data_IF_694895257599
#
_entry.id   IF_694895257599
#
_cell.length_a   1.000
_cell.length_b   1.000
_cell.length_c   1.000
_cell.angle_alpha   90.00
_cell.angle_beta   90.00
_cell.angle_gamma   90.00
#
_symmetry.space_group_name_H-M   'P 1'
#
loop_
_entity.id
_entity.type
_entity.pdbx_description
1 polymer ?
#
# COMPACT_ATOMS: atom_id res chain seq x y z
N UNK A 1 1.87 -16.43 3.02
CA UNK A 1 1.35 -16.11 2.09
C UNK A 1 2.45 -15.66 0.78
N UNK A 2 2.30 -14.63 -0.04
CA UNK A 2 2.87 -14.17 -1.21
C UNK A 2 3.98 -12.83 -0.31
N UNK A 3 5.06 -12.68 -0.15
CA UNK A 3 5.90 -12.00 0.02
C UNK A 3 6.10 -11.01 -0.78
N UNK A 4 6.10 -10.08 -0.73
CA UNK A 4 6.46 -8.20 -0.88
C UNK A 4 7.86 -8.42 -1.60
N UNK A 5 8.33 -7.87 -2.60
CA UNK A 5 9.45 -7.89 -3.18
C UNK A 5 9.84 -6.23 -3.87
N UNK A 6 10.66 -6.02 -3.71
CA UNK A 6 10.31 -5.09 -4.76
C UNK A 6 9.69 -4.67 -6.07
N UNK A 7 9.67 -3.55 -6.66
CA UNK A 7 8.42 -3.55 -7.41
C UNK A 7 6.72 -4.21 -7.70
N UNK A 8 6.60 -5.08 -5.85
CA UNK A 8 5.37 -5.41 -5.74
C UNK A 8 4.86 -4.06 -5.46
N UNK A 9 3.45 -3.78 -6.15
CA UNK A 9 1.84 -3.07 -5.42
C UNK A 9 1.67 -3.60 -4.23
N UNK A 10 1.55 -2.86 -3.42
CA UNK A 10 1.10 -3.01 -1.80
C UNK A 10 -0.13 -2.26 -1.64
N UNK A 11 -1.41 -2.55 -1.50
CA UNK A 11 -2.29 -2.03 -0.59
C UNK A 11 -2.10 -1.75 1.06
N UNK A 12 -1.59 -0.38 1.20
CA UNK A 12 -1.32 -0.12 2.59
C UNK A 12 -2.80 0.68 3.02
N UNK A 13 -3.21 -0.75 3.63
CA UNK A 13 -4.82 -0.53 4.29
C UNK A 13 -4.65 -0.53 6.01
N UNK A 14 -4.95 1.26 6.16
CA UNK A 14 -5.17 1.78 7.73
C UNK A 14 -6.71 1.40 7.90
N UNK A 15 -7.96 1.68 7.15
CA UNK A 15 -9.34 1.71 7.32
C UNK A 15 -10.39 1.95 5.64
N UNK A 16 -11.34 2.08 5.99
CA UNK A 16 -12.10 1.93 5.23
C UNK A 16 -11.68 3.24 4.29
N UNK A 17 -11.83 3.97 4.51
CA UNK A 17 -11.96 5.48 3.97
C UNK A 17 -10.11 5.97 3.66
N UNK A 18 -9.33 4.97 4.13
CA UNK A 18 -7.70 5.95 4.19
C UNK A 18 -6.93 4.09 3.66
N UNK A 19 -6.70 3.88 2.60
CA UNK A 19 -5.93 3.22 1.54
C UNK A 19 -5.14 3.43 0.92
N UNK A 20 -4.21 2.91 0.18
CA UNK A 20 -3.23 3.76 -0.43
C UNK A 20 -2.38 2.82 -1.16
N UNK A 21 -2.90 2.31 -2.59
CA UNK A 21 -2.22 1.50 -3.68
C UNK A 21 -0.58 2.33 -3.95
N UNK A 22 -0.03 1.33 -3.75
CA UNK A 22 1.74 2.16 -3.71
C UNK A 22 2.75 0.48 -4.30
N UNK A 23 3.32 1.20 -5.52
CA UNK A 23 4.64 0.35 -5.73
C UNK A 23 6.01 0.40 -4.88
N UNK A 24 6.01 -0.90 -4.40
CA UNK A 24 7.21 -0.83 -3.48
C UNK A 24 8.81 -0.62 -3.97
N UNK A 25 9.17 0.19 -3.67
CA UNK A 25 10.94 0.20 -4.04
C UNK A 25 11.22 1.33 -2.26
N UNK A 26 12.98 0.25 -2.71
CA UNK A 26 13.54 0.11 -1.38
C UNK A 26 14.02 2.02 -0.78
N UNK A 27 13.99 2.88 -1.55
CA UNK A 27 14.54 4.35 -1.44
C UNK A 27 13.35 5.02 -1.34
N UNK A 28 11.68 4.97 -1.32
CA UNK A 28 10.87 5.28 -1.28
C UNK A 28 10.55 5.18 0.25
N UNK A 29 9.29 6.52 0.50
CA UNK A 29 8.45 6.29 1.63
C UNK A 29 7.40 7.06 1.11
N UNK A 30 5.91 6.67 1.99
CA UNK A 30 4.68 7.40 1.24
C UNK A 30 4.70 8.22 3.34
N UNK A 31 3.82 9.12 2.83
CA UNK A 31 3.92 10.11 3.80
C UNK A 31 2.23 10.67 4.33
N UNK A 32 1.82 10.38 5.19
CA UNK A 32 0.22 10.03 5.87
C UNK A 32 0.46 11.01 7.08
N UNK A 33 -0.56 11.18 7.46
CA UNK A 33 -1.31 11.82 8.65
C UNK A 33 -1.15 11.04 9.59
N UNK A 34 -1.41 8.89 9.83
CA UNK A 34 -0.87 8.55 10.45
C UNK A 34 0.63 8.43 10.63
N UNK A 35 1.68 9.18 10.04
CA UNK A 35 3.11 9.06 10.33
C UNK A 35 3.34 8.10 9.28
N UNK A 36 4.98 7.90 8.65
CA UNK A 36 5.86 8.16 7.74
C UNK A 36 5.79 6.16 7.77
N UNK A 37 5.56 5.61 5.99
CA UNK A 37 5.31 4.45 5.81
C UNK A 37 6.74 4.31 5.08
N UNK A 38 7.55 3.79 5.56
CA UNK A 38 9.25 3.12 4.91
C UNK A 38 8.58 2.12 3.86
N UNK A 39 8.90 2.17 2.42
CA UNK A 39 8.36 0.77 1.83
C UNK A 39 9.92 -0.20 1.82
N UNK A 40 10.75 0.02 2.31
CA UNK A 40 11.96 -1.04 2.83
C UNK A 40 11.59 -1.56 3.98
N UNK A 41 10.23 -1.45 5.11
CA UNK A 41 10.00 -1.95 5.90
C UNK A 41 8.90 -2.76 6.05
N UNK A 42 8.46 -3.29 4.56
CA UNK A 42 7.00 -4.11 3.83
C UNK A 42 8.18 -5.43 3.01
N UNK A 43 9.34 -4.53 2.53
CA UNK A 43 10.19 -5.49 1.56
C UNK A 43 10.31 -7.49 2.32
N UNK A 44 10.17 -8.25 2.19
CA UNK A 44 10.07 -9.23 2.73
C UNK A 44 9.07 -10.14 3.42
N UNK A 45 7.83 -9.07 4.07
CA UNK A 45 6.76 -8.79 4.46
C UNK A 45 6.04 -10.03 3.85
N UNK A 46 5.19 -11.09 4.20
CA UNK A 46 3.83 -11.57 3.46
C UNK A 46 3.03 -10.42 3.66
N UNK A 47 2.18 -10.43 2.31
CA UNK A 47 0.42 -10.01 2.65
C UNK A 47 0.00 -10.25 3.33
N UNK A 48 -0.82 -9.85 4.14
CA UNK A 48 -1.52 -10.10 5.21
C UNK A 48 -1.16 -9.44 6.64
N UNK A 49 -0.03 -9.25 6.35
CA UNK A 49 1.00 -8.94 7.54
C UNK A 49 0.84 -7.46 8.15
N UNK A 50 0.90 -6.59 9.54
CA UNK A 50 0.91 -5.65 9.02
C UNK A 50 2.30 -4.56 9.65
N UNK A 51 2.16 -3.13 9.62
CA UNK A 51 3.66 -2.41 9.74
C UNK A 51 3.18 -1.12 10.51
N UNK A 52 4.04 -1.53 11.18
CA UNK A 52 3.76 -0.10 12.51
C UNK A 52 4.44 1.41 12.11
N UNK A 53 3.85 2.34 11.98
CA UNK A 53 4.35 3.74 12.05
C UNK A 53 5.27 4.50 12.31
N UNK A 54 5.87 5.69 12.20
CA UNK A 54 6.73 5.94 13.60
C UNK A 54 5.61 7.08 14.56
N UNK A 55 4.44 6.55 14.32
CA UNK A 55 3.50 7.33 14.87
C UNK A 55 2.38 6.20 15.99
N UNK A 56 2.97 5.30 15.92
CA UNK A 56 2.53 4.01 16.87
C UNK A 56 1.30 3.81 16.11
N UNK A 57 0.60 4.24 14.84
CA UNK A 57 -0.45 3.57 14.37
C UNK A 57 0.43 2.53 13.36
N UNK A 58 -1.10 1.49 12.73
CA UNK A 58 -0.24 0.24 11.72
C UNK A 58 -1.31 0.37 10.58
N UNK A 59 -0.55 -0.27 9.50
CA UNK A 59 -1.52 -0.76 8.59
C UNK A 59 -1.30 -2.07 7.80
N UNK A 60 -1.95 -2.36 7.27
CA UNK A 60 -1.88 -4.31 6.85
C UNK A 60 -1.55 -3.80 5.36
N UNK A 61 -0.81 -4.80 5.11
CA UNK A 61 -0.20 -4.94 4.01
C UNK A 61 -0.70 -6.05 2.94
N UNK A 62 -2.09 -5.48 1.82
CA UNK A 62 -2.58 -6.20 1.21
C UNK A 62 -2.73 -6.30 0.21
N UNK A 63 -2.82 -7.52 -0.53
CA UNK A 63 -2.24 -7.81 -2.21
C UNK A 63 -3.43 -7.09 -2.72
N UNK A 64 -3.01 -6.19 -4.00
CA UNK A 64 -4.18 -5.42 -4.36
C UNK A 64 -5.11 -6.00 -5.15
N UNK A 65 -6.29 -5.46 -5.29
CA UNK A 65 -7.59 -6.26 -6.42
C UNK A 65 -7.54 -5.81 -7.64
N UNK A 66 -7.85 -6.39 -8.39
CA UNK A 66 -8.39 -5.42 -9.72
C UNK A 66 -8.86 -4.14 -9.64
N UNK A 67 -9.96 -4.40 -8.55
CA UNK A 67 -11.07 -3.16 -8.48
C UNK A 67 -10.22 -2.20 -7.56
N UNK A 68 -8.57 -2.71 -6.53
CA UNK A 68 -8.32 -1.67 -6.09
C UNK A 68 -7.16 -0.50 -6.90
N UNK A 69 -6.49 -1.38 -7.81
CA UNK A 69 -6.08 -0.95 -9.12
C UNK A 69 -7.11 0.06 -10.07
N UNK A 70 -8.04 -0.52 -10.45
CA UNK A 70 -9.29 0.45 -11.15
C UNK A 70 -9.53 1.54 -10.63
N UNK A 71 -9.53 1.87 -9.13
CA UNK A 71 -10.19 2.93 -8.18
C UNK A 71 -8.99 4.17 -7.66
N UNK A 72 -7.91 3.46 -8.33
CA UNK A 72 -6.13 3.72 -7.10
C UNK A 72 -5.19 4.54 -7.73
N UNK A 73 -5.30 3.98 -9.03
CA UNK A 73 -4.61 4.06 -10.27
C UNK A 73 -4.98 5.87 -10.71
N UNK A 74 -3.64 6.79 -10.87
CA UNK A 74 -3.85 8.43 -11.34
C UNK A 74 -4.72 7.49 -12.77
N UNK A 75 -6.01 8.62 -13.21
CA UNK A 75 -6.73 8.72 -14.30
C UNK A 75 -6.40 9.91 -15.19
N UNK A 76 -6.01 9.64 -16.24
CA UNK A 76 -5.63 10.39 -17.18
C UNK A 76 -6.82 10.43 -18.44
N UNK A 77 -7.96 9.82 -18.37
CA UNK A 77 -9.11 9.78 -19.18
C UNK A 77 -10.07 9.33 -18.27
N UNK A 78 -11.28 9.41 -18.74
CA UNK A 78 -12.25 8.69 -18.16
C UNK A 78 -12.29 7.03 -18.23
N UNK A 79 -12.91 6.13 -16.91
CA UNK A 79 -12.53 5.37 -16.76
C UNK A 79 -14.25 4.66 -17.01
N UNK A 80 -14.77 3.47 -17.06
CA UNK A 80 -16.05 2.51 -16.74
C UNK A 80 -15.43 2.42 -15.55
N UNK A 81 -16.62 2.06 -14.25
CA UNK A 81 -16.74 1.72 -13.17
C UNK A 81 -17.05 0.41 -12.90
N UNK A 82 -15.95 -0.63 -12.37
CA UNK A 82 -16.65 -1.61 -11.74
C UNK A 82 -17.91 -2.11 -11.31
#
# INVERSE_FOLDING_TARGET
MAKIKQNSYVLFYFNHSKKWLVKISKKDSLHTHIGVIKHADAIGKEYGSRLVTNKDKYVYLIEPTMYDYVMKIQHGTQIVYP
#
